data_IF_369577442561
#
_entry.id   IF_369577442561
#
_cell.length_a   1.000
_cell.length_b   1.000
_cell.length_c   1.000
_cell.angle_alpha   90.00
_cell.angle_beta   90.00
_cell.angle_gamma   90.00
#
_symmetry.space_group_name_H-M   'P 1'
#
loop_
_entity.id
_entity.type
_entity.pdbx_description
1 polymer ?
#
# COMPACT_ATOMS: atom_id res chain seq x y z
N UNK A 1 -13.87 9.46 -6.53
CA UNK A 1 -14.24 7.78 -6.88
C UNK A 1 -13.63 7.47 -7.16
N UNK A 2 -13.74 6.03 -8.01
CA UNK A 2 -12.91 5.40 -8.56
C UNK A 2 -12.66 4.89 -9.78
N UNK A 3 -11.42 5.81 -10.45
CA UNK A 3 -11.96 6.29 -12.02
C UNK A 3 -10.64 4.34 -12.45
N UNK A 4 -11.33 4.45 -13.74
CA UNK A 4 -10.36 3.27 -14.18
C UNK A 4 -9.18 3.67 -15.12
N UNK A 5 -9.49 4.93 -16.16
CA UNK A 5 -8.83 5.52 -16.40
C UNK A 5 -8.14 6.48 -16.04
N UNK A 6 -6.52 7.06 -15.95
CA UNK A 6 -6.34 8.15 -15.43
C UNK A 6 -4.80 8.97 -16.77
N UNK A 7 -5.32 9.98 -17.03
CA UNK A 7 -3.94 10.67 -17.61
C UNK A 7 -3.58 12.05 -17.15
N UNK A 8 -2.59 12.83 -17.82
CA UNK A 8 -2.52 13.88 -17.13
C UNK A 8 -3.30 14.75 -17.65
N UNK A 9 -4.21 15.09 -18.51
CA UNK A 9 -5.13 15.46 -18.97
C UNK A 9 -6.27 15.06 -18.84
N UNK A 10 -6.92 14.03 -18.74
CA UNK A 10 -8.39 13.44 -18.68
C UNK A 10 -8.21 11.99 -17.04
N UNK A 11 -9.45 12.19 -16.72
CA UNK A 11 -10.13 11.02 -15.59
C UNK A 11 -11.29 10.80 -16.30
N UNK A 12 -11.31 9.20 -16.17
CA UNK A 12 -12.50 8.38 -16.92
C UNK A 12 -12.77 7.71 -15.21
N UNK A 13 -13.91 8.37 -15.39
CA UNK A 13 -15.36 6.95 -14.45
C UNK A 13 -15.61 6.17 -15.55
N UNK A 14 -15.83 4.89 -15.01
CA UNK A 14 -17.18 4.01 -15.30
C UNK A 14 -18.34 3.92 -14.94
N UNK A 15 -19.61 4.42 -15.21
CA UNK A 15 -20.51 4.42 -14.85
C UNK A 15 -21.10 2.93 -15.47
N UNK A 16 -22.11 2.58 -15.21
CA UNK A 16 -22.52 1.47 -15.27
C UNK A 16 -23.38 2.02 -17.17
N UNK A 17 -22.76 0.91 -18.10
CA UNK A 17 -23.21 1.00 -19.14
C UNK A 17 -22.32 1.93 -20.46
N UNK A 18 -21.14 2.88 -19.66
CA UNK A 18 -20.60 4.25 -20.19
C UNK A 18 -19.67 4.16 -19.64
N UNK A 19 -18.59 5.13 -20.32
CA UNK A 19 -17.12 5.82 -20.06
C UNK A 19 -17.96 7.13 -19.52
N UNK A 20 -17.52 7.92 -18.70
CA UNK A 20 -17.87 9.05 -18.04
C UNK A 20 -16.49 9.81 -17.85
N UNK A 21 -15.90 10.84 -18.74
CA UNK A 21 -14.47 11.25 -19.07
C UNK A 21 -14.73 12.65 -18.39
N UNK A 22 -13.82 13.17 -17.54
CA UNK A 22 -13.56 14.88 -17.31
C UNK A 22 -12.50 15.12 -17.49
N UNK A 23 -12.42 16.68 -17.91
CA UNK A 23 -11.04 16.84 -18.33
C UNK A 23 -10.64 18.06 -17.59
N UNK A 24 -9.91 18.33 -16.35
CA UNK A 24 -9.83 19.31 -15.64
C UNK A 24 -9.31 20.58 -16.80
N UNK A 25 -9.28 22.07 -16.04
CA UNK A 25 -8.14 23.13 -16.57
C UNK A 25 -7.21 22.97 -16.26
N UNK A 26 -6.65 22.48 -15.32
CA UNK A 26 -5.39 22.04 -15.04
C UNK A 26 -4.81 20.80 -14.82
N UNK A 27 -3.51 20.58 -15.14
CA UNK A 27 -3.01 19.20 -14.96
C UNK A 27 -3.49 18.09 -14.02
N UNK A 28 -3.72 17.07 -14.29
CA UNK A 28 -4.12 16.21 -13.24
C UNK A 28 -3.22 15.70 -12.63
N UNK A 29 -3.17 16.14 -10.83
CA UNK A 29 -2.16 15.21 -10.29
C UNK A 29 -2.09 13.87 -9.89
N UNK A 30 -0.93 13.17 -10.53
CA UNK A 30 -1.44 11.68 -9.99
C UNK A 30 0.17 11.41 -9.14
N UNK A 31 -0.41 10.91 -8.06
CA UNK A 31 0.21 10.37 -7.23
C UNK A 31 1.43 9.49 -7.29
N UNK A 32 2.63 9.16 -7.07
CA UNK A 32 3.68 8.76 -7.25
C UNK A 32 4.07 8.96 -9.08
N UNK A 33 3.94 9.98 -9.90
CA UNK A 33 3.53 10.25 -11.31
C UNK A 33 6.32 10.86 -11.20
N UNK A 34 6.02 11.33 -10.14
CA UNK A 34 7.63 11.65 -10.42
C UNK A 34 8.42 10.18 -10.12
N UNK A 35 8.28 9.36 -9.40
CA UNK A 35 9.20 8.23 -9.35
C UNK A 35 9.74 8.19 -10.91
N UNK A 36 10.78 7.60 -10.92
CA UNK A 36 11.30 6.83 -11.93
C UNK A 36 10.60 6.12 -12.22
N UNK A 37 9.97 5.42 -12.14
CA UNK A 37 8.72 4.12 -12.74
C UNK A 37 7.77 4.56 -13.54
N UNK A 38 7.04 4.05 -14.58
CA UNK A 38 6.10 4.39 -14.60
C UNK A 38 4.85 4.32 -14.14
N UNK A 39 4.05 5.48 -13.91
CA UNK A 39 3.09 5.35 -12.84
C UNK A 39 2.18 3.99 -12.73
N UNK A 40 2.16 4.17 -11.14
CA UNK A 40 1.10 2.94 -10.84
C UNK A 40 -0.10 2.85 -11.61
N UNK A 41 0.05 1.37 -11.61
CA UNK A 41 -1.28 0.94 -12.58
C UNK A 41 -2.42 1.06 -11.73
N UNK A 42 -3.70 1.52 -12.41
CA UNK A 42 -5.14 1.92 -11.86
C UNK A 42 -5.65 0.35 -11.39
N UNK A 43 -7.03 0.39 -10.63
CA UNK A 43 -7.86 1.69 -10.79
C UNK A 43 -7.02 2.52 -10.00
N UNK A 44 -8.23 4.19 -9.72
CA UNK A 44 -7.39 5.13 -9.22
C UNK A 44 -8.37 5.69 -8.32
N UNK A 45 -7.88 6.45 -7.05
CA UNK A 45 -8.97 6.83 -6.42
C UNK A 45 -8.89 8.26 -7.19
N UNK A 46 -10.27 8.90 -7.13
CA UNK A 46 -9.62 9.82 -7.99
C UNK A 46 -11.04 11.31 -7.25
N UNK A 47 -10.32 12.80 -7.37
CA UNK A 47 -10.85 13.57 -6.60
C UNK A 47 -10.52 14.41 -7.82
N UNK A 48 -12.25 15.44 -7.87
CA UNK A 48 -12.23 16.17 -8.98
C UNK A 48 -12.51 17.42 -8.26
N UNK A 49 -12.15 18.53 -8.80
CA UNK A 49 -12.74 20.19 -7.98
C UNK A 49 -13.58 20.51 -9.46
N UNK A 50 -14.37 21.42 -9.11
CA UNK A 50 -15.63 21.52 -9.24
C UNK A 50 -15.40 23.72 -9.60
N UNK A 51 -15.59 24.56 -9.96
CA UNK A 51 -15.75 25.86 -9.75
C UNK A 51 -16.71 26.55 -10.45
N UNK A 52 -16.87 28.01 -10.36
CA UNK A 52 -17.84 28.88 -11.23
C UNK A 52 -17.31 29.61 -11.90
N UNK A 53 -17.29 29.72 -13.04
CA UNK A 53 -16.33 31.47 -13.35
C UNK A 53 -17.32 32.42 -13.30
N UNK A 54 -16.99 33.90 -13.86
CA UNK A 54 -17.74 34.64 -14.09
C UNK A 54 -18.83 34.73 -14.60
N UNK A 55 -19.34 33.82 -15.00
CA UNK A 55 -20.81 33.61 -15.98
C UNK A 55 -21.40 32.57 -15.09
N UNK A 56 -20.71 32.08 -14.34
CA UNK A 56 -21.91 30.84 -13.21
C UNK A 56 -21.94 30.15 -13.95
N UNK A 57 -21.18 29.46 -15.19
CA UNK A 57 -20.84 27.87 -15.48
C UNK A 57 -19.72 27.15 -14.83
N UNK A 58 -20.10 26.43 -14.72
CA UNK A 58 -19.42 25.31 -13.60
C UNK A 58 -18.69 24.54 -14.74
N UNK A 59 -17.31 24.46 -14.56
CA UNK A 59 -16.69 23.80 -15.16
C UNK A 59 -15.51 22.88 -13.77
N UNK A 60 -14.64 22.33 -14.22
CA UNK A 60 -13.93 21.22 -13.78
C UNK A 60 -12.13 21.85 -13.31
N UNK A 61 -12.07 22.24 -12.52
CA UNK A 61 -10.91 23.25 -12.30
C UNK A 61 -9.20 22.47 -12.21
N UNK A 62 -9.68 21.09 -11.33
CA UNK A 62 -8.44 20.49 -11.13
C UNK A 62 -8.89 19.11 -10.86
N UNK A 63 -7.98 18.24 -10.78
CA UNK A 63 -8.08 16.58 -10.29
C UNK A 63 -6.83 16.37 -9.88
N UNK A 64 -7.32 15.25 -9.09
CA UNK A 64 -5.89 14.08 -7.84
C UNK A 64 -6.31 13.08 -8.11
N UNK A 65 -5.46 11.94 -8.46
CA UNK A 65 -5.62 10.75 -8.64
C UNK A 65 -4.67 10.04 -8.49
N UNK A 66 -5.02 8.65 -7.09
CA UNK A 66 -4.25 7.82 -6.45
C UNK A 66 -4.46 6.18 -6.45
N UNK A 67 -3.59 6.04 -7.08
CA UNK A 67 -3.43 4.07 -7.50
C UNK A 67 -4.07 3.42 -6.56
N UNK A 68 -4.94 2.65 -6.37
CA UNK A 68 -5.34 1.43 -5.90
C UNK A 68 -5.66 0.13 -6.27
N UNK A 69 -5.08 -0.78 -5.14
CA UNK A 69 -5.36 -1.86 -5.51
C UNK A 69 -5.87 -2.92 -6.64
N UNK A 70 -6.99 -2.67 -6.90
CA UNK A 70 -8.27 -3.41 -7.02
C UNK A 70 -9.85 -2.53 -6.88
N UNK A 71 -10.72 -2.21 -7.69
CA UNK A 71 -12.11 -2.37 -7.12
C UNK A 71 -12.73 -3.15 -6.34
N UNK A 72 -11.73 -4.05 -5.95
CA UNK A 72 -12.69 -4.65 -4.69
C UNK A 72 -12.28 -4.61 -3.69
N UNK A 73 -11.09 -4.27 -3.71
CA UNK A 73 -10.45 -3.89 -3.01
C UNK A 73 -9.56 -2.21 -2.89
N UNK A 74 -9.76 -1.47 -2.49
CA UNK A 74 -9.84 0.01 -2.60
C UNK A 74 -8.63 0.43 -2.01
N UNK A 75 -7.76 -0.46 -1.57
CA UNK A 75 -6.77 0.32 -0.38
C UNK A 75 -5.68 0.95 -1.60
N UNK A 76 -5.59 2.11 -0.87
CA UNK A 76 -4.58 2.79 -1.58
C UNK A 76 -2.76 2.66 -1.72
N UNK A 77 -2.08 2.97 -3.03
CA UNK A 77 -0.65 2.18 -3.31
C UNK A 77 0.29 3.14 -4.13
N UNK A 78 1.25 3.33 -3.62
CA UNK A 78 2.22 4.42 -4.01
C UNK A 78 2.89 3.64 -5.07
N UNK A 79 2.86 2.47 -5.75
CA UNK A 79 3.77 2.02 -6.42
C UNK A 79 3.31 0.34 -6.72
N UNK A 80 3.53 -0.03 -8.32
CA UNK A 80 2.94 -1.30 -8.64
C UNK A 80 4.02 -2.14 -7.68
N UNK A 81 5.52 -1.82 -7.44
CA UNK A 81 5.38 -3.10 -6.32
C UNK A 81 4.96 -3.25 -4.87
N UNK A 82 4.29 -2.27 -4.51
CA UNK A 82 3.61 -2.17 -3.09
C UNK A 82 2.70 -3.00 -3.35
N UNK A 83 1.56 -2.52 -4.71
CA UNK A 83 1.02 -3.63 -4.71
C UNK A 83 0.69 -4.80 -5.25
N UNK A 84 1.89 -5.51 -5.97
CA UNK A 84 2.57 -6.53 -6.00
C UNK A 84 2.47 -7.17 -4.52
N UNK A 85 2.91 -6.72 -3.30
CA UNK A 85 3.31 -6.76 -2.54
C UNK A 85 2.14 -7.19 -1.77
N UNK A 86 0.89 -6.22 -1.63
CA UNK A 86 -0.39 -5.78 -1.23
C UNK A 86 -1.41 -7.30 -1.47
N UNK A 87 -0.94 -7.73 -2.57
CA UNK A 87 -2.04 -8.71 -3.68
C UNK A 87 -1.16 -10.28 -2.81
N UNK A 88 0.13 -10.18 -2.74
CA UNK A 88 0.97 -10.92 -1.53
C UNK A 88 0.32 -11.22 -0.79
N UNK A 89 0.09 -10.08 0.01
CA UNK A 89 -0.47 -10.22 1.54
C UNK A 89 -2.39 -11.36 1.52
N UNK A 90 -2.57 -10.29 0.39
CA UNK A 90 -4.39 -10.92 0.47
C UNK A 90 -4.37 -12.20 0.22
N UNK A 91 -3.78 -12.72 -1.14
CA UNK A 91 -3.81 -13.82 -1.30
C UNK A 91 -2.69 -15.11 0.09
N UNK A 92 -2.04 -14.57 0.61
CA UNK A 92 -1.49 -15.78 1.61
C UNK A 92 -2.73 -15.63 2.80
N UNK A 93 -3.03 -14.46 3.71
CA UNK A 93 -4.18 -14.52 4.22
C UNK A 93 -5.56 -15.28 4.06
N UNK A 94 -5.91 -15.32 2.97
CA UNK A 94 -6.82 -15.69 2.27
C UNK A 94 -6.50 -17.48 2.47
N UNK A 95 -5.04 -17.61 1.63
CA UNK A 95 -5.24 -19.07 1.94
C UNK A 95 -5.28 -19.75 3.01
N UNK A 96 -4.31 -18.78 4.65
CA UNK A 96 -4.36 -19.35 5.92
C UNK A 96 -5.91 -19.36 6.74
N UNK A 97 -6.79 -18.23 5.77
CA UNK A 97 -7.89 -18.57 6.73
C UNK A 97 -8.54 -19.43 6.32
N UNK A 98 -8.58 -19.81 4.64
CA UNK A 98 -9.52 -21.46 4.52
C UNK A 98 -8.61 -22.03 5.26
N UNK A 99 -7.53 -22.56 5.43
CA UNK A 99 -7.09 -23.98 6.11
C UNK A 99 -7.52 -23.71 7.95
N UNK A 100 -7.35 -22.67 8.44
CA UNK A 100 -7.48 -22.10 9.65
C UNK A 100 -8.47 -21.55 10.23
N UNK A 101 -9.60 -22.70 10.02
CA UNK A 101 -11.02 -21.70 10.97
C UNK A 101 -11.21 -22.09 12.16
N UNK A 102 -11.33 -21.81 12.95
CA UNK A 102 -11.98 -19.64 13.18
C UNK A 102 -10.48 -19.00 13.21
N UNK A 103 -10.57 -17.93 12.32
CA UNK A 103 -9.19 -17.26 12.50
C UNK A 103 -9.24 -15.53 12.08
N UNK A 104 -9.34 -14.93 12.79
CA UNK A 104 -9.13 -13.24 12.08
C UNK A 104 -7.74 -12.35 11.97
N UNK A 105 -7.69 -12.05 10.30
CA UNK A 105 -6.74 -11.29 9.67
C UNK A 105 -7.08 -10.23 9.50
N UNK A 106 -6.56 -9.13 10.22
CA UNK A 106 -6.90 -7.78 9.89
C UNK A 106 -5.34 -7.04 8.90
N UNK A 107 -5.98 -6.42 7.66
CA UNK A 107 -4.41 -5.61 7.16
C UNK A 107 -5.18 -4.13 7.24
N UNK A 108 -4.04 -3.44 7.29
CA UNK A 108 -4.07 -1.93 7.87
C UNK A 108 -3.09 -1.23 6.56
N UNK A 109 -3.60 -0.25 6.10
CA UNK A 109 -2.85 0.60 5.47
C UNK A 109 -2.65 1.45 5.85
N UNK A 110 -1.35 2.28 6.80
CA UNK A 110 -1.56 3.29 7.71
C UNK A 110 -1.70 4.43 6.76
N UNK A 111 -2.53 5.67 6.51
CA UNK A 111 -2.67 6.58 5.96
C UNK A 111 -1.72 8.05 6.82
N UNK A 112 -1.17 7.47 8.48
CA UNK A 112 -0.73 8.40 8.72
C UNK A 112 0.46 7.71 9.32
N UNK A 113 1.84 8.92 9.71
CA UNK A 113 2.81 8.45 10.38
C UNK A 113 2.16 8.10 11.53
N UNK A 114 3.25 7.29 12.50
CA UNK A 114 2.83 6.37 13.51
C UNK A 114 4.19 7.12 14.39
N UNK A 115 4.20 7.37 15.67
CA UNK A 115 5.02 7.28 16.85
C UNK A 115 5.74 6.14 17.50
N UNK A 116 7.02 5.88 17.19
CA UNK A 116 7.57 4.23 17.67
C UNK A 116 8.86 5.11 18.68
N UNK A 117 8.85 4.64 19.95
CA UNK A 117 9.75 4.97 20.66
C UNK A 117 10.87 3.94 21.44
N UNK A 118 11.87 4.00 21.12
CA UNK A 118 13.33 3.01 21.53
C UNK A 118 14.10 3.43 22.50
N UNK A 119 14.57 3.63 23.94
CA UNK A 119 15.04 3.75 24.82
C UNK A 119 15.58 5.17 25.04
N UNK A 120 14.07 5.99 25.31
CA UNK A 120 13.25 6.84 25.25
C UNK A 120 13.60 8.03 23.88
N UNK A 121 14.37 7.20 22.85
CA UNK A 121 14.25 8.48 21.52
C UNK A 121 12.90 7.80 20.80
N UNK A 122 11.81 8.76 20.45
CA UNK A 122 10.75 8.95 19.70
C UNK A 122 11.53 8.99 17.88
N UNK A 123 10.56 8.08 17.33
CA UNK A 123 11.09 8.16 15.71
C UNK A 123 9.21 8.28 15.14
N UNK A 124 9.57 8.83 14.11
CA UNK A 124 8.32 8.98 13.14
C UNK A 124 8.45 7.69 12.30
N UNK A 125 7.49 6.59 12.49
CA UNK A 125 7.06 5.65 11.43
C UNK A 125 6.51 5.70 10.62
N UNK A 126 6.36 4.62 8.93
CA UNK A 126 5.63 5.10 7.66
C UNK A 126 5.71 3.51 7.72
N UNK A 127 5.01 2.69 8.05
CA UNK A 127 4.59 0.98 7.76
C UNK A 127 4.43 0.76 5.75
N UNK A 128 4.50 0.33 5.38
CA UNK A 128 3.93 0.13 4.05
C UNK A 128 2.40 -0.49 4.67
N UNK A 129 2.32 -1.47 4.93
CA UNK A 129 1.01 -2.11 5.90
C UNK A 129 1.65 -3.03 7.26
N UNK A 130 0.19 -3.51 7.91
CA UNK A 130 0.18 -3.41 8.83
C UNK A 130 -0.79 -4.97 8.86
N UNK A 131 0.07 -6.38 9.20
CA UNK A 131 -1.28 -6.98 9.52
C UNK A 131 -1.20 -8.01 10.98
N UNK A 132 -2.40 -8.05 11.01
CA UNK A 132 -2.91 -8.50 12.83
C UNK A 132 -3.20 -10.15 12.38
N UNK A 133 -2.82 -10.95 13.38
CA UNK A 133 -3.26 -12.37 13.17
C UNK A 133 -4.12 -12.53 14.71
N UNK A 134 -5.20 -13.01 14.67
CA UNK A 134 -5.82 -13.29 15.87
C UNK A 134 -6.21 -14.65 15.95
N UNK A 135 -6.05 -15.59 16.64
CA UNK A 135 -6.88 -16.94 16.88
C UNK A 135 -7.74 -16.77 17.52
N UNK A 136 -8.59 -18.04 17.04
CA UNK A 136 -10.12 -17.39 17.85
C UNK A 136 -9.86 -18.25 19.12
N UNK A 137 -10.85 -17.46 19.91
CA UNK A 137 -10.42 -17.40 21.52
C UNK A 137 -9.38 -17.28 22.47
N UNK A 138 -8.46 -16.79 21.83
CA UNK A 138 -7.29 -15.98 22.08
C UNK A 138 -7.55 -14.37 22.09
N UNK A 139 -6.77 -13.83 22.97
CA UNK A 139 -6.50 -12.48 23.14
C UNK A 139 -5.49 -11.23 22.67
N UNK A 140 -4.17 -12.54 22.51
CA UNK A 140 -3.10 -12.09 21.94
C UNK A 140 -3.15 -11.80 20.39
N UNK A 141 -2.76 -10.60 19.91
CA UNK A 141 -2.39 -10.03 18.38
C UNK A 141 -0.92 -10.29 17.81
N UNK A 142 -0.79 -11.09 17.12
CA UNK A 142 0.41 -11.40 16.38
C UNK A 142 0.62 -10.36 15.20
N UNK A 143 1.36 -9.16 15.20
CA UNK A 143 1.62 -7.83 14.47
C UNK A 143 2.62 -8.30 13.69
N UNK A 144 2.39 -8.19 12.00
CA UNK A 144 3.30 -8.00 11.36
C UNK A 144 3.47 -6.68 10.69
N UNK A 145 4.34 -6.19 10.72
CA UNK A 145 4.80 -4.82 9.84
C UNK A 145 5.65 -5.20 8.36
N UNK A 146 4.94 -4.41 7.54
CA UNK A 146 5.33 -5.32 5.97
C UNK A 146 5.86 -3.59 5.74
N UNK A 147 7.13 -4.07 4.87
CA UNK A 147 7.92 -2.79 4.16
C UNK A 147 8.43 -3.20 2.88
N UNK A 148 7.31 -2.85 1.67
CA UNK A 148 8.15 -2.76 0.23
C UNK A 148 9.62 -1.59 -0.14
N UNK A 149 10.21 -2.44 -0.30
CA UNK A 149 11.51 -2.05 -0.59
C UNK A 149 11.97 -2.09 -2.35
N UNK A 150 11.87 -0.13 -2.27
CA UNK A 150 11.82 -0.12 -4.11
C UNK A 150 13.70 -0.03 -4.16
N UNK A 151 14.41 0.86 -4.05
CA UNK A 151 15.60 1.28 -4.23
C UNK A 151 16.84 1.04 -3.09
N UNK A 152 17.78 0.74 -4.12
CA UNK A 152 19.13 0.04 -3.36
C UNK A 152 20.75 1.38 -3.10
N UNK A 153 20.13 2.59 -2.85
CA UNK A 153 20.79 3.59 -2.91
C UNK A 153 21.01 3.60 -1.42
N UNK A 154 22.36 3.91 -1.20
CA UNK A 154 23.05 3.81 0.23
C UNK A 154 21.95 4.64 1.59
N UNK A 155 21.95 5.80 1.40
CA UNK A 155 21.38 6.86 1.74
C UNK A 155 20.17 6.46 2.30
N UNK A 156 19.04 5.47 0.88
CA UNK A 156 17.50 5.50 1.41
C UNK A 156 18.02 3.60 2.14
N UNK A 157 18.98 3.19 2.27
CA UNK A 157 19.06 2.01 2.73
C UNK A 157 19.38 2.14 4.73
N UNK A 158 20.54 3.44 4.38
CA UNK A 158 20.76 3.65 5.62
C UNK A 158 19.37 4.27 6.83
N UNK A 159 18.91 5.28 5.88
CA UNK A 159 17.03 5.68 6.46
C UNK A 159 16.24 4.56 6.70
N UNK A 160 16.23 3.79 5.98
CA UNK A 160 15.21 2.84 6.62
C UNK A 160 15.52 1.79 7.40
N UNK A 161 17.06 1.44 7.29
CA UNK A 161 17.47 0.27 8.31
C UNK A 161 17.18 1.48 9.92
N UNK A 162 17.72 2.64 10.07
CA UNK A 162 17.00 3.63 11.88
C UNK A 162 15.51 3.27 11.94
N UNK A 163 14.63 3.18 11.02
CA UNK A 163 13.05 3.08 11.11
C UNK A 163 12.63 1.43 11.04
N UNK A 164 13.53 1.12 10.36
CA UNK A 164 13.24 -0.54 10.70
C UNK A 164 13.82 -1.12 12.05
N UNK A 165 14.48 -0.30 12.91
CA UNK A 165 14.79 -1.09 13.92
C UNK A 165 13.41 -0.39 14.73
N UNK A 166 12.61 0.19 14.46
CA UNK A 166 11.52 0.95 15.70
C UNK A 166 10.68 0.23 15.34
N UNK A 167 10.57 -0.28 13.83
CA UNK A 167 9.37 -0.74 13.56
C UNK A 167 9.22 -2.38 14.19
N UNK A 168 10.57 -2.71 14.17
CA UNK A 168 10.68 -4.27 15.03
C UNK A 168 10.25 -4.52 16.47
N UNK A 169 9.85 -2.78 16.94
CA UNK A 169 9.07 -2.87 18.50
C UNK A 169 7.91 -2.98 18.16
N UNK A 170 7.34 -2.65 17.01
CA UNK A 170 5.61 -2.23 16.82
C UNK A 170 5.21 -4.04 16.43
N UNK A 171 6.21 -5.23 15.63
CA UNK A 171 5.48 -6.15 15.20
C UNK A 171 6.76 -6.79 14.96
N UNK A 172 6.68 -7.93 14.32
CA UNK A 172 7.58 -8.40 13.43
C UNK A 172 7.79 -7.88 11.81
N UNK A 173 8.98 -7.16 11.97
CA UNK A 173 9.24 -6.50 10.47
C UNK A 173 9.47 -7.74 9.48
N UNK A 174 8.71 -7.75 8.72
CA UNK A 174 8.87 -8.49 6.95
C UNK A 174 9.44 -7.31 5.89
N UNK A 175 10.32 -7.61 5.20
CA UNK A 175 10.66 -6.61 3.75
C UNK A 175 9.92 -7.49 2.58
N UNK A 176 9.93 -6.54 1.77
CA UNK A 176 9.96 -7.28 -0.11
C UNK A 176 10.52 -6.47 -0.59
N UNK A 177 11.71 -7.13 -1.61
CA UNK A 177 11.88 -8.64 -0.71
C UNK A 177 12.94 -8.89 0.69
N UNK A 178 12.41 -10.24 1.12
CA UNK A 178 12.93 -10.77 2.13
C UNK A 178 14.58 -10.26 3.01
N UNK A 179 15.49 -10.44 1.48
CA UNK A 179 16.57 -10.47 1.98
C UNK A 179 16.83 -9.47 1.68
N UNK A 180 16.37 -8.11 1.60
CA UNK A 180 16.57 -6.64 1.77
C UNK A 180 17.46 -5.63 2.73
N UNK A 181 18.15 -5.39 2.70
CA UNK A 181 19.12 -4.62 1.80
C UNK A 181 19.64 -5.61 1.18
N UNK A 182 20.10 -6.78 0.66
CA UNK A 182 20.55 -7.69 -0.35
C UNK A 182 19.57 -7.86 -1.38
N UNK A 183 20.64 -8.42 -2.47
CA UNK A 183 19.83 -9.45 -3.93
C UNK A 183 19.58 -9.96 -3.58
N UNK A 184 18.18 -10.26 -4.22
CA UNK A 184 17.63 -11.86 -3.86
C UNK A 184 18.74 -12.85 -4.78
N UNK A 185 18.87 -13.73 -4.47
CA UNK A 185 19.77 -14.56 -5.29
C UNK A 185 19.01 -16.08 -5.33
N UNK A 186 19.38 -16.50 -6.35
CA UNK A 186 18.79 -18.14 -6.58
C UNK A 186 18.39 -19.35 -5.40
N UNK A 187 17.42 -19.51 -5.47
CA UNK A 187 17.24 -20.33 -3.96
C UNK A 187 16.69 -19.89 -2.64
N UNK A 188 16.70 -18.18 -2.70
CA UNK A 188 16.00 -17.39 -1.55
C UNK A 188 14.78 -17.52 -1.39
N UNK A 189 13.85 -17.63 -0.72
CA UNK A 189 12.71 -17.52 -0.07
C UNK A 189 12.13 -16.26 -0.62
N UNK A 190 10.78 -16.35 -1.44
CA UNK A 190 9.82 -15.17 -1.46
C UNK A 190 9.56 -14.34 -0.56
N UNK A 191 8.77 -13.23 -0.62
CA UNK A 191 8.18 -12.41 0.01
C UNK A 191 6.73 -13.63 0.95
N UNK A 192 6.20 -14.36 -0.51
CA UNK A 192 4.97 -14.75 0.05
C UNK A 192 5.15 -15.82 0.45
N UNK A 193 6.60 -17.11 0.05
CA UNK A 193 7.27 -17.93 1.48
C UNK A 193 7.32 -17.82 2.55
N UNK A 194 7.87 -16.32 2.84
CA UNK A 194 8.00 -16.29 4.33
C UNK A 194 6.95 -15.48 4.86
N UNK A 195 6.00 -14.94 4.46
CA UNK A 195 4.57 -14.45 4.95
C UNK A 195 3.98 -15.68 5.53
N UNK A 196 4.01 -16.59 4.51
CA UNK A 196 3.06 -17.66 4.76
C UNK A 196 3.66 -18.34 6.13
N UNK A 197 5.34 -18.56 6.06
CA UNK A 197 6.03 -19.22 7.06
C UNK A 197 5.37 -18.34 8.59
N UNK A 198 5.36 -17.10 8.46
CA UNK A 198 4.88 -16.52 9.60
C UNK A 198 3.70 -16.31 9.97
N UNK A 199 2.95 -16.48 8.90
CA UNK A 199 1.49 -16.42 8.98
C UNK A 199 0.97 -17.74 10.01
N UNK A 200 1.38 -19.03 9.08
CA UNK A 200 1.06 -19.87 10.01
C UNK A 200 2.25 -20.49 11.16
N UNK A 201 3.46 -20.32 11.33
CA UNK A 201 3.50 -19.72 13.02
C UNK A 201 2.76 -19.10 14.02
N UNK A 202 1.94 -18.04 13.40
CA UNK A 202 1.13 -17.31 14.56
C UNK A 202 -0.07 -18.00 14.90
N UNK A 203 -0.72 -19.13 14.11
CA UNK A 203 -1.56 -20.02 14.40
C UNK A 203 -1.93 -21.31 15.38
N UNK A 204 -0.66 -21.82 15.31
CA UNK A 204 -0.28 -23.00 15.84
C UNK A 204 -0.24 -22.62 17.57
#
# INVERSE_FOLDING_TARGET
GLAQTVTKEEIIFELPGRPYPHKPAARVSINGEHSHNAGCRGPYWAILEYRRDQSGQVFCAAGYAHAAESRDNTIPVDSNKEKDTLNAIIDASEYVCKKYQPLAISLIKPLFSMKSIKDGVEEIIHPDFIVNVVPEGEKQVTTFIIETMGYELAEYVERKGRTHEFMRREGTLLTDPPTWPEKPKNGDKTFNQCLLSHLFGAVK
#
